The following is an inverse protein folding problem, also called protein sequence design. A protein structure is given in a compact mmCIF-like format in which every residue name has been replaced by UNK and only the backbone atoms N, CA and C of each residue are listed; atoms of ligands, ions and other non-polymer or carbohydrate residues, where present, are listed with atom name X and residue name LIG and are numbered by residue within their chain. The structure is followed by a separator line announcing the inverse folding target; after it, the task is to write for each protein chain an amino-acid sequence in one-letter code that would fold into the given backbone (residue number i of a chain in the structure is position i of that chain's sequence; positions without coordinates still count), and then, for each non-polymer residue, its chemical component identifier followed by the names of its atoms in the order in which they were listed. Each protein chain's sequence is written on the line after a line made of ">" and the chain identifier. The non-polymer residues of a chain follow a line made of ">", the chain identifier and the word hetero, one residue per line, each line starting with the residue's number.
data_IF_595805015035
#
_entry.id   IF_595805015035
#
_cell.length_a   1.000
_cell.length_b   1.000
_cell.length_c   1.000
_cell.angle_alpha   90.00
_cell.angle_beta   90.00
_cell.angle_gamma   90.00
#
_symmetry.space_group_name_H-M   'P 1'
#
loop_
_entity.id
_entity.type
_entity.pdbx_description
1 polymer ?
#
# COMPACT_ATOMS: atom_id res chain seq x y z
N UNK A 1 4.74 9.94 -6.42
CA UNK A 1 4.56 8.74 -6.47
C UNK A 1 3.24 8.45 -5.18
N UNK A 2 2.62 7.73 -5.26
CA UNK A 2 1.20 6.82 -4.24
C UNK A 2 1.85 5.80 -4.04
N UNK A 3 1.54 4.86 -3.03
CA UNK A 3 1.61 3.60 -2.79
C UNK A 3 0.20 3.40 -1.95
N UNK A 4 -0.61 2.22 -2.45
CA UNK A 4 -1.62 2.10 -1.55
C UNK A 4 -1.87 0.70 -1.71
N UNK A 5 -2.49 0.42 -0.16
CA UNK A 5 -2.65 -1.15 0.42
C UNK A 5 -4.17 -0.84 1.27
N UNK A 6 -4.43 -2.09 1.82
CA UNK A 6 -5.83 -2.16 2.19
C UNK A 6 -5.30 -3.51 2.46
N UNK A 7 -4.97 -3.39 4.52
CA UNK A 7 -4.81 -4.76 4.91
C UNK A 7 -6.17 -5.55 5.90
N UNK A 8 -6.37 -6.20 5.38
CA UNK A 8 -7.33 -7.60 6.43
C UNK A 8 -6.86 -8.13 7.19
N UNK A 9 -7.66 -8.11 8.37
CA UNK A 9 -7.45 -9.10 9.32
C UNK A 9 -7.31 -10.59 9.34
N UNK A 10 -6.30 -11.55 9.62
CA UNK A 10 -6.71 -12.83 9.45
C UNK A 10 -7.59 -12.84 9.49
N UNK A 11 -8.49 -14.25 8.29
CA UNK A 11 -9.29 -14.87 8.75
C UNK A 11 -9.78 -15.24 10.31
N UNK A 12 -11.03 -14.81 10.77
CA UNK A 12 -11.33 -15.64 12.09
C UNK A 12 -11.06 -14.53 13.24
N UNK A 13 -10.40 -13.13 12.82
CA UNK A 13 -10.11 -12.23 13.75
C UNK A 13 -11.00 -11.67 12.77
N UNK A 14 -12.00 -11.16 13.88
CA UNK A 14 -12.72 -9.82 13.64
C UNK A 14 -12.51 -8.28 14.26
N UNK A 15 -11.82 -7.77 13.66
CA UNK A 15 -10.80 -6.50 13.33
C UNK A 15 -10.95 -5.92 11.75
N UNK A 16 -10.85 -4.26 12.11
CA UNK A 16 -11.19 -3.72 11.19
C UNK A 16 -9.92 -3.66 9.69
N UNK A 17 -10.35 -3.25 8.78
CA UNK A 17 -8.98 -3.26 7.79
C UNK A 17 -8.60 -1.86 7.88
N UNK A 18 -7.26 -1.96 7.39
CA UNK A 18 -6.84 -0.86 7.52
C UNK A 18 -6.06 -0.29 6.47
N UNK A 19 -6.26 0.74 5.28
CA UNK A 19 -6.04 1.52 4.76
C UNK A 19 -5.24 2.40 4.79
N UNK A 20 -4.05 2.22 3.47
CA UNK A 20 -2.84 2.90 4.29
C UNK A 20 -2.65 3.39 2.31
N UNK A 21 -1.92 4.91 2.91
CA UNK A 21 -1.66 5.63 1.50
C UNK A 21 -0.20 6.09 1.57
N UNK A 22 1.10 5.99 0.74
CA UNK A 22 2.16 6.67 1.36
C UNK A 22 2.17 7.58 -0.27
N UNK A 23 3.05 8.10 0.16
CA UNK A 23 3.45 9.47 -0.64
C UNK A 23 5.34 10.09 -1.19
N UNK A 24 5.61 9.83 -2.25
CA UNK A 24 7.03 10.13 -1.99
C UNK A 24 7.03 11.85 -1.93
N UNK A 25 7.78 12.61 -1.19
CA UNK A 25 8.08 13.61 -0.36
C UNK A 25 9.02 14.47 -1.36
N UNK A 26 10.05 13.95 -2.16
CA UNK A 26 11.49 14.15 -3.07
C UNK A 26 11.06 13.60 -4.43
N UNK A 27 12.27 14.41 -5.25
CA UNK A 27 12.11 13.92 -6.33
C UNK A 27 12.77 12.81 -7.23
N UNK A 28 13.46 12.02 -6.17
CA UNK A 28 14.04 10.42 -6.43
C UNK A 28 12.98 9.45 -6.09
N UNK A 29 11.98 9.55 -5.28
CA UNK A 29 11.36 8.74 -4.39
C UNK A 29 11.85 7.94 -3.59
N UNK A 30 12.87 8.75 -2.88
CA UNK A 30 14.27 7.92 -1.91
C UNK A 30 13.26 8.36 -0.33
N UNK A 31 12.42 9.36 -0.28
CA UNK A 31 11.53 9.46 1.05
C UNK A 31 10.03 9.27 1.23
N UNK A 32 9.63 8.85 1.66
CA UNK A 32 7.83 8.65 1.82
C UNK A 32 7.34 9.54 2.96
N UNK A 33 6.44 9.80 2.93
CA UNK A 33 5.32 9.74 4.41
C UNK A 33 4.52 9.08 4.49
N UNK A 34 3.49 8.68 4.74
CA UNK A 34 2.30 7.36 5.11
C UNK A 34 0.98 8.21 5.79
N UNK A 35 -0.29 8.08 5.20
CA UNK A 35 -1.45 8.01 6.24
C UNK A 35 -2.40 6.92 6.17
N UNK A 36 -2.37 6.50 7.05
CA UNK A 36 -3.25 5.22 7.87
C UNK A 36 -4.37 5.52 8.23
N UNK A 37 -6.03 4.67 8.05
CA UNK A 37 -6.72 4.93 9.34
C UNK A 37 -7.46 3.65 8.87
N UNK A 38 -8.44 3.14 9.65
CA UNK A 38 -9.33 2.28 9.55
C UNK A 38 -10.30 2.30 8.33
N UNK A 39 -10.76 1.45 7.63
CA UNK A 39 -11.42 1.27 6.05
C UNK A 39 -12.78 0.72 6.14
N UNK A 40 -13.45 0.63 7.35
CA UNK A 40 -14.36 -0.49 7.39
C UNK A 40 -13.99 -1.78 7.96
N UNK A 41 -14.48 -2.58 8.01
CA UNK A 41 -15.03 -3.73 7.95
C UNK A 41 -14.59 -4.90 6.68
N UNK A 42 -13.61 -6.12 6.29
CA UNK A 42 -13.33 -6.75 4.90
C UNK A 42 -13.51 -5.68 3.67
N UNK A 43 -13.67 -4.11 3.06
CA UNK A 43 -13.57 -3.51 2.38
C UNK A 43 -12.34 -3.12 1.62
N UNK A 44 -12.15 -3.88 0.67
CA UNK A 44 -11.15 -3.78 -0.01
C UNK A 44 -10.73 -2.13 -0.60
N UNK A 45 -11.84 -1.52 -0.82
CA UNK A 45 -11.68 -0.37 -1.62
C UNK A 45 -11.77 0.94 -1.00
N UNK A 46 -10.21 1.73 -1.08
CA UNK A 46 -10.03 2.57 0.03
C UNK A 46 -11.06 3.48 -0.51
N UNK A 47 -11.84 3.87 0.81
CA UNK A 47 -12.77 5.13 0.84
C UNK A 47 -12.82 6.25 0.41
N UNK A 48 -13.72 7.14 -0.23
CA UNK A 48 -13.53 8.56 -0.43
C UNK A 48 -13.52 9.37 0.94
N UNK A 49 -13.42 9.12 1.92
CA UNK A 49 -13.87 9.86 3.06
C UNK A 49 -12.02 9.55 3.49
N UNK A 50 -11.19 8.18 3.39
CA UNK A 50 -10.18 7.84 3.30
C UNK A 50 -8.91 8.84 2.66
N UNK A 51 -9.56 8.70 1.48
CA UNK A 51 -8.98 9.08 0.29
C UNK A 51 -8.29 10.89 0.66
N UNK A 52 -9.93 11.29 1.10
CA UNK A 52 -9.70 12.96 1.40
C UNK A 52 -9.09 13.14 2.38
N UNK A 53 -8.94 12.27 3.71
CA UNK A 53 -8.25 12.80 4.99
C UNK A 53 -6.81 12.20 4.67
N UNK A 54 -6.68 11.35 3.92
CA UNK A 54 -5.02 11.15 3.60
C UNK A 54 -4.33 11.82 2.63
N UNK A 55 -4.87 12.35 1.51
CA UNK A 55 -4.35 13.80 0.71
C UNK A 55 -4.21 15.20 1.59
N UNK A 56 -4.98 14.94 2.38
CA UNK A 56 -5.19 16.52 3.27
C UNK A 56 -4.01 15.91 4.59
N UNK A 57 -3.43 15.40 4.57
CA UNK A 57 -2.53 15.09 5.40
C UNK A 57 -1.05 15.09 5.02
N UNK A 58 -0.71 14.31 3.59
CA UNK A 58 0.43 14.30 2.93
C UNK A 58 0.33 15.04 2.31
N UNK A 59 -0.31 16.04 1.40
CA UNK A 59 -0.10 17.24 0.34
C UNK A 59 0.43 18.04 1.06
N UNK A 60 -0.14 19.04 2.12
CA UNK A 60 1.18 19.85 2.77
C UNK A 60 2.39 19.81 2.81
N UNK A 61 2.72 18.28 3.28
CA UNK A 61 3.81 18.12 3.58
C UNK A 61 4.82 18.16 2.15
N UNK A 62 4.09 17.77 1.02
CA UNK A 62 4.65 17.75 -0.21
C UNK A 62 4.91 18.71 -0.57
N UNK A 63 3.69 19.90 -0.44
CA UNK A 63 4.43 21.23 -1.57
C UNK A 63 5.45 21.68 -0.35
N UNK A 64 5.66 21.54 0.75
CA UNK A 64 7.04 22.16 1.70
C UNK A 64 8.42 21.54 0.98
N UNK A 65 8.14 20.65 0.70
CA UNK A 65 9.17 19.31 0.76
C UNK A 65 9.62 19.90 -0.82
N UNK A 66 8.58 19.65 -1.84
CA UNK A 66 8.72 20.08 -3.21
C UNK A 66 8.74 21.72 -3.84
N UNK A 67 8.54 22.33 -2.99
CA UNK A 67 8.43 24.03 -3.22
C UNK A 67 7.24 24.29 -4.63
N UNK A 68 6.15 23.00 -4.19
CA UNK A 68 5.94 23.33 -5.48
C UNK A 68 3.96 23.48 -4.80
N UNK A 69 3.73 24.87 -5.54
CA UNK A 69 2.10 25.36 -4.75
C UNK A 69 0.61 24.31 -5.51
N UNK A 70 1.41 23.96 -6.95
CA UNK A 70 0.04 23.72 -7.62
C UNK A 70 0.04 22.19 -7.51
N UNK A 71 -0.42 21.45 -8.33
CA UNK A 71 -1.16 19.99 -7.75
C UNK A 71 -0.41 19.15 -8.92
N UNK A 72 0.52 18.42 -8.26
CA UNK A 72 1.89 17.45 -8.68
C UNK A 72 1.17 16.91 -10.63
N UNK A 73 1.89 17.32 -11.24
CA UNK A 73 1.86 16.87 -12.62
C UNK A 73 1.64 16.18 -13.29
N UNK A 74 1.60 15.04 -12.84
CA UNK A 74 1.45 13.40 -12.78
C UNK A 74 2.13 12.54 -11.26
N UNK A 75 0.94 11.90 -11.90
CA UNK A 75 0.31 10.90 -9.96
C UNK A 75 0.81 9.31 -10.95
N UNK A 76 1.74 8.82 -10.42
CA UNK A 76 1.75 7.29 -10.27
C UNK A 76 1.28 6.80 -9.35
N UNK A 77 0.04 6.14 -9.18
CA UNK A 77 -0.46 5.25 -8.40
C UNK A 77 -0.35 3.91 -8.32
N UNK A 78 0.37 3.50 -6.94
CA UNK A 78 0.56 1.68 -6.86
C UNK A 78 -0.59 1.27 -5.86
N UNK A 79 -1.34 0.27 -6.68
CA UNK A 79 -2.48 -0.34 -5.57
C UNK A 79 -2.08 -1.65 -5.78
N UNK A 80 -1.85 -2.09 -4.23
CA UNK A 80 -1.58 -3.61 -3.91
C UNK A 80 -2.86 -4.52 -3.17
N UNK A 81 -3.35 -5.69 -3.13
CA UNK A 81 -4.18 -5.88 -2.36
C UNK A 81 -5.74 -6.61 -3.65
N UNK A 82 -5.50 -5.90 -4.76
CA UNK A 82 -7.13 -5.96 -5.75
C UNK A 82 -6.88 -6.89 -6.67
N UNK A 83 -8.02 -7.66 -7.15
CA UNK A 83 -8.18 -8.72 -8.15
C UNK A 83 -8.36 -8.18 -9.17
N UNK A 84 -8.48 -8.72 -10.30
CA UNK A 84 -8.96 -8.51 -11.31
C UNK A 84 -10.43 -7.66 -11.72
N UNK A 85 -10.73 -8.50 -10.77
CA UNK A 85 -12.87 -8.37 -10.94
C UNK A 85 -12.66 -6.55 -10.15
N UNK A 86 -11.68 -6.20 -9.79
CA UNK A 86 -12.08 -4.96 -8.95
C UNK A 86 -11.26 -3.65 -9.46
N UNK A 87 -10.77 -3.68 -11.04
CA UNK A 87 -9.89 -2.73 -11.38
C UNK A 87 -10.92 -1.74 -11.88
N UNK A 88 -12.06 -2.20 -12.35
CA UNK A 88 -12.78 -0.82 -12.41
C UNK A 88 -13.29 -0.15 -11.35
N UNK A 89 -13.56 -1.03 -9.86
CA UNK A 89 -13.82 -0.35 -8.81
C UNK A 89 -12.70 0.82 -8.62
N UNK A 90 -11.51 0.38 -8.71
CA UNK A 90 -10.33 0.91 -7.97
C UNK A 90 -10.22 2.44 -9.10
N UNK A 91 -10.50 2.56 -10.89
CA UNK A 91 -10.86 3.75 -11.38
C UNK A 91 -11.92 4.02 -11.10
N UNK A 92 -13.21 3.84 -10.41
CA UNK A 92 -13.84 4.92 -10.35
C UNK A 92 -14.32 5.69 -9.27
N UNK A 93 -13.85 4.46 -8.12
CA UNK A 93 -13.98 5.08 -6.58
C UNK A 93 -12.91 5.76 -6.08
N UNK A 94 -11.62 4.86 -6.06
CA UNK A 94 -10.40 5.36 -5.28
C UNK A 94 -9.92 6.83 -6.69
N UNK A 95 -9.23 6.42 -7.64
CA UNK A 95 -8.95 7.59 -9.06
C UNK A 95 -10.20 8.62 -9.49
N UNK A 96 -11.02 8.20 -9.42
CA UNK A 96 -11.96 8.95 -9.16
C UNK A 96 -12.28 9.90 -8.10
N UNK A 97 -12.38 9.37 -6.74
CA UNK A 97 -12.87 10.81 -5.62
C UNK A 97 -10.93 11.08 -5.81
N UNK A 98 -10.03 10.58 -6.43
CA UNK A 98 -8.51 11.77 -6.36
C UNK A 98 -8.57 13.01 -7.08
N UNK A 99 -9.04 12.76 -8.52
CA UNK A 99 -9.33 13.42 -9.55
C UNK A 99 -10.39 14.31 -8.51
N UNK A 100 -11.82 14.24 -8.37
CA UNK A 100 -12.91 15.47 -7.67
C UNK A 100 -11.97 15.58 -6.44
N UNK A 101 -11.20 15.34 -5.49
CA UNK A 101 -10.51 16.44 -4.81
C UNK A 101 -9.46 17.19 -5.59
N UNK A 102 -8.66 16.87 -6.43
CA UNK A 102 -8.09 18.04 -7.26
C UNK A 102 -8.76 18.52 -7.95
N UNK A 103 -9.38 18.27 -8.68
CA UNK A 103 -10.45 19.80 -9.33
C UNK A 103 -11.11 20.81 -8.16
N UNK A 104 -11.66 20.39 -7.21
CA UNK A 104 -12.39 21.05 -5.85
C UNK A 104 -10.88 21.44 -5.37
N UNK A 105 -9.78 21.27 -5.35
CA UNK A 105 -8.86 22.05 -4.19
C UNK A 105 -8.05 22.81 -5.08
N UNK A 106 -8.15 22.82 -6.10
CA UNK A 106 -7.47 23.53 -7.07
C UNK A 106 -7.93 24.01 -8.43
N UNK A 107 -8.82 24.95 -8.38
CA UNK A 107 -9.61 25.39 -9.10
C UNK A 107 -8.92 26.24 -10.44
N UNK A 108 -8.93 25.84 -11.48
CA UNK A 108 -8.70 26.17 -13.09
C UNK A 108 -7.11 26.02 -12.67
N UNK A 109 -6.33 25.15 -12.07
CA UNK A 109 -5.12 24.71 -12.60
C UNK A 109 -5.43 23.13 -13.43
N UNK A 110 -4.44 22.93 -13.83
CA UNK A 110 -4.15 21.36 -15.03
C UNK A 110 -3.96 20.42 -13.93
N UNK A 111 -4.97 19.58 -14.33
CA UNK A 111 -5.41 18.24 -13.02
C UNK A 111 -4.37 17.80 -13.18
N UNK A 112 -3.68 16.65 -12.28
CA UNK A 112 -2.47 15.80 -12.61
C UNK A 112 -3.02 14.68 -13.86
N UNK A 113 -2.16 14.53 -14.34
CA UNK A 113 -2.44 12.96 -15.28
C UNK A 113 -1.72 11.91 -14.32
N UNK A 114 -3.10 10.80 -15.03
CA UNK A 114 -2.88 9.60 -14.03
C UNK A 114 -1.97 8.59 -14.46
N UNK A 115 -1.31 7.57 -14.09
CA UNK A 115 -0.76 6.32 -14.54
C UNK A 115 -0.93 5.69 -12.98
N UNK A 116 -2.01 4.76 -13.61
CA UNK A 116 -2.41 3.57 -12.52
C UNK A 116 -2.34 2.22 -12.90
N UNK A 117 -1.67 1.53 -11.62
CA UNK A 117 -0.73 0.54 -11.84
C UNK A 117 -1.41 -0.36 -10.62
N UNK A 118 -1.51 -1.23 -10.69
CA UNK A 118 -1.85 -3.05 -9.92
C UNK A 118 -1.13 -3.42 -9.92
N UNK A 119 0.08 -3.92 -8.77
CA UNK A 119 1.03 -4.55 -8.21
C UNK A 119 0.30 -5.62 -7.65
N UNK A 120 0.45 -7.53 -8.24
CA UNK A 120 -0.35 -7.95 -7.17
C UNK A 120 1.02 -9.42 -7.27
N UNK A 121 1.07 -9.59 -5.87
CA UNK A 121 2.36 -10.12 -5.39
C UNK A 121 1.78 -11.23 -4.73
N UNK A 122 0.33 -12.08 -4.79
CA UNK A 122 -0.32 -13.11 -4.89
C UNK A 122 -0.40 -13.94 -5.70
N UNK A 123 -0.43 -14.11 -6.85
CA UNK A 123 -0.35 -15.34 -7.86
C UNK A 123 -0.05 -16.88 -8.15
N UNK A 124 -0.62 -17.49 -8.76
CA UNK A 124 0.53 -18.73 -9.10
C UNK A 124 1.51 -19.05 -10.11
N UNK A 125 1.48 -18.03 -11.09
CA UNK A 125 2.69 -17.68 -11.98
C UNK A 125 4.08 -17.92 -10.98
N UNK A 126 5.26 -18.97 -11.98
CA UNK A 126 6.36 -19.16 -11.48
C UNK A 126 7.25 -18.94 -12.53
N UNK A 127 8.46 -18.57 -12.36
CA UNK A 127 9.08 -19.00 -13.88
C UNK A 127 10.76 -19.53 -13.00
N UNK A 128 11.02 -20.43 -14.70
CA UNK A 128 11.91 -21.58 -14.21
C UNK A 128 12.82 -21.24 -15.22
N UNK A 129 14.19 -20.16 -15.32
CA UNK A 129 14.89 -20.39 -16.26
C UNK A 129 15.66 -21.38 -16.53
N UNK A 130 16.35 -21.48 -18.03
CA UNK A 130 17.59 -22.58 -18.11
C UNK A 130 18.54 -22.01 -17.55
N UNK A 131 19.11 -20.56 -17.12
CA UNK A 131 20.02 -20.42 -16.89
C UNK A 131 19.91 -19.81 -15.60
N UNK A 132 19.61 -19.63 -14.40
CA UNK A 132 19.28 -19.26 -12.93
C UNK A 132 20.59 -18.57 -12.27
N UNK A 133 20.06 -17.99 -11.09
CA UNK A 133 20.71 -18.04 -10.01
C UNK A 133 20.88 -19.59 -9.69
N UNK A 134 21.70 -19.00 -8.52
CA UNK A 134 22.29 -20.21 -7.20
C UNK A 134 21.31 -21.36 -6.94
N UNK A 135 19.83 -20.88 -6.72
CA UNK A 135 18.62 -21.41 -6.64
C UNK A 135 18.17 -22.09 -7.59
N UNK A 136 18.23 -21.37 -8.69
CA UNK A 136 17.82 -21.72 -9.96
C UNK A 136 16.34 -20.91 -10.25
N UNK A 137 16.02 -19.72 -9.52
CA UNK A 137 15.58 -18.47 -9.84
C UNK A 137 16.23 -18.16 -10.76
N UNK A 138 14.77 -17.35 -11.31
CA UNK A 138 15.12 -15.78 -12.64
C UNK A 138 16.37 -15.12 -11.74
N UNK A 139 17.35 -14.14 -12.52
CA UNK A 139 17.92 -13.13 -12.34
C UNK A 139 17.31 -12.08 -11.84
N UNK A 140 17.51 -11.14 -10.82
CA UNK A 140 16.58 -10.09 -10.34
C UNK A 140 16.64 -9.02 -12.13
N UNK A 141 15.15 -8.78 -12.12
CA UNK A 141 15.01 -7.65 -13.34
C UNK A 141 14.79 -8.71 -14.51
N UNK A 142 14.70 -10.21 -14.04
CA UNK A 142 13.97 -10.67 -15.59
C UNK A 142 12.54 -10.27 -15.40
N UNK A 143 11.98 -9.78 -17.02
CA UNK A 143 11.33 -9.31 -17.38
C UNK A 143 10.58 -10.05 -18.15
N UNK A 144 9.10 -10.36 -18.01
CA UNK A 144 7.91 -11.38 -19.20
C UNK A 144 7.11 -10.18 -19.36
N UNK A 145 6.90 -10.01 -20.26
CA UNK A 145 5.35 -9.41 -21.31
C UNK A 145 4.70 -10.12 -22.51
N UNK A 146 5.29 -11.36 -22.60
CA UNK A 146 4.67 -11.97 -23.49
C UNK A 146 4.14 -13.58 -23.41
N UNK A 147 3.33 -14.38 -24.09
CA UNK A 147 2.10 -15.49 -24.20
C UNK A 147 1.84 -15.91 -22.36
N UNK A 148 2.55 -15.08 -21.54
CA UNK A 148 1.12 -15.40 -20.41
C UNK A 148 0.63 -13.90 -19.81
N UNK A 149 1.19 -12.95 -20.43
CA UNK A 149 0.61 -11.56 -20.11
C UNK A 149 -0.74 -11.46 -21.31
N UNK A 150 -1.59 -10.43 -20.30
CA UNK A 150 -2.97 -10.42 -21.14
C UNK A 150 -2.88 -10.09 -22.51
N UNK A 151 -3.63 -10.69 -23.37
CA UNK A 151 -3.58 -10.03 -24.36
C UNK A 151 -4.40 -8.56 -25.32
N UNK A 152 -4.88 -8.07 -24.35
CA UNK A 152 -5.66 -6.35 -24.54
C UNK A 152 -5.07 -5.68 -23.84
N UNK A 153 -4.46 -5.91 -22.45
CA UNK A 153 -4.28 -5.16 -21.43
C UNK A 153 -2.08 -4.78 -21.28
N UNK A 154 -2.58 -3.91 -20.77
CA UNK A 154 -1.14 -3.37 -20.31
C UNK A 154 -0.32 -4.01 -19.40
N UNK A 155 0.04 -5.21 -19.06
CA UNK A 155 0.19 -5.74 -18.15
C UNK A 155 2.13 -6.62 -18.64
N UNK A 156 2.72 -6.89 -17.08
CA UNK A 156 3.67 -7.32 -17.45
C UNK A 156 4.34 -8.32 -16.17
N UNK A 157 5.42 -9.21 -16.12
CA UNK A 157 5.41 -9.96 -14.23
C UNK A 157 6.98 -9.54 -14.44
N UNK A 158 7.56 -9.07 -13.99
CA UNK A 158 8.70 -8.68 -12.88
C UNK A 158 9.01 -9.19 -11.79
N UNK A 159 10.51 -9.74 -12.19
CA UNK A 159 11.02 -10.98 -10.76
C UNK A 159 12.23 -9.34 -10.59
N UNK A 160 11.91 -8.63 -9.64
CA UNK A 160 13.04 -7.54 -9.12
C UNK A 160 14.04 -8.03 -8.08
N UNK A 161 13.89 -8.94 -7.16
CA UNK A 161 14.60 -9.80 -6.07
C UNK A 161 15.16 -10.75 -6.54
N UNK A 162 16.08 -11.07 -5.47
CA UNK A 162 16.94 -12.64 -5.21
C UNK A 162 16.00 -13.22 -4.44
N UNK A 163 15.41 -14.70 -4.70
CA UNK A 163 14.78 -15.47 -3.89
C UNK A 163 15.96 -15.82 -2.82
N UNK A 164 16.15 -15.86 -1.88
CA UNK A 164 17.16 -16.38 -0.37
C UNK A 164 16.17 -17.88 -0.22
N UNK A 165 15.16 -17.49 -0.59
CA UNK A 165 14.90 -19.20 -0.38
C UNK A 165 13.83 -19.71 -0.82
N UNK A 166 13.70 -20.80 -1.45
CA UNK A 166 12.46 -21.05 -2.44
C UNK A 166 12.36 -20.74 -3.68
N UNK A 167 11.46 -20.73 -4.40
CA UNK A 167 10.93 -20.53 -5.66
C UNK A 167 10.27 -18.83 -5.74
N UNK A 168 11.13 -17.72 -6.37
CA UNK A 168 10.91 -16.46 -6.51
C UNK A 168 9.63 -16.47 -6.81
N UNK A 169 8.89 -15.20 -6.21
CA UNK A 169 7.84 -14.86 -6.98
C UNK A 169 7.65 -13.45 -7.68
N UNK A 170 7.98 -13.61 -9.10
CA UNK A 170 7.72 -11.99 -9.63
C UNK A 170 6.50 -11.54 -9.44
N UNK A 171 6.30 -10.25 -9.64
CA UNK A 171 5.52 -9.19 -9.41
C UNK A 171 4.61 -9.29 -11.13
N UNK A 172 3.02 -9.14 -10.79
CA UNK A 172 2.28 -9.00 -12.16
C UNK A 172 1.99 -7.58 -11.58
N UNK A 173 2.23 -6.27 -12.97
CA UNK A 173 1.71 -5.46 -13.01
C UNK A 173 1.21 -5.21 -13.90
N UNK A 174 0.10 -4.91 -13.86
CA UNK A 174 -1.15 -4.37 -14.81
C UNK A 174 -1.25 -2.38 -14.57
N UNK A 175 -0.94 -2.08 -16.33
CA UNK A 175 -1.51 -1.22 -16.28
C UNK A 175 -2.90 -0.61 -16.44
N UNK A 176 -3.16 0.18 -15.72
CA UNK A 176 -5.07 0.08 -15.77
C UNK A 176 -4.73 1.60 -16.60
N UNK A 177 -4.31 2.35 -16.50
CA UNK A 177 -4.93 4.01 -17.07
C UNK A 177 -3.29 4.55 -17.33
N UNK A 178 -3.24 4.86 -18.60
CA UNK A 178 -1.97 5.63 -17.85
C UNK A 178 -2.27 6.73 -18.92
N UNK A 179 -2.44 8.02 -18.69
CA UNK A 179 -2.46 9.19 -18.99
C UNK A 179 -1.80 10.09 -19.75
N UNK A 180 -0.34 9.96 -19.03
CA UNK A 180 0.86 10.43 -19.33
C UNK A 180 1.59 9.67 -20.37
N UNK A 181 1.34 9.00 -20.82
CA UNK A 181 1.49 8.19 -22.21
C UNK A 181 2.89 7.80 -22.05
N UNK A 182 3.35 7.00 -20.62
CA UNK A 182 4.61 6.24 -20.34
C UNK A 182 5.30 5.22 -21.60
N UNK A 183 6.50 5.34 -22.45
CA UNK A 183 6.60 3.94 -23.16
C UNK A 183 6.86 3.10 -22.20
N UNK A 184 6.70 1.54 -22.61
CA UNK A 184 6.54 0.97 -21.75
C UNK A 184 8.10 0.10 -21.28
N UNK A 185 9.15 0.70 -22.04
CA UNK A 185 10.52 0.43 -21.06
C UNK A 185 11.07 1.21 -20.31
N UNK A 186 10.37 2.61 -20.19
CA UNK A 186 10.70 3.43 -19.29
C UNK A 186 10.11 3.44 -18.00
N UNK A 187 8.31 2.94 -17.96
CA UNK A 187 7.94 2.63 -17.02
C UNK A 187 8.60 1.50 -16.14
N UNK A 188 8.67 0.39 -16.69
CA UNK A 188 9.25 -1.21 -16.12
C UNK A 188 10.40 -0.90 -15.92
N UNK A 189 11.74 0.10 -16.46
CA UNK A 189 13.04 0.44 -16.08
C UNK A 189 13.18 1.27 -14.51
N UNK A 190 11.78 2.24 -14.69
CA UNK A 190 11.21 2.42 -13.17
C UNK A 190 10.94 2.33 -12.01
N UNK A 191 10.05 1.65 -12.25
CA UNK A 191 9.48 0.52 -11.27
C UNK A 191 10.81 -0.55 -11.09
N UNK A 192 11.58 -1.25 -12.06
CA UNK A 192 12.67 -1.83 -11.06
C UNK A 192 13.82 -1.40 -10.32
N UNK A 193 14.12 0.00 -10.99
CA UNK A 193 15.15 1.08 -10.53
C UNK A 193 15.07 1.23 -9.14
N UNK A 194 13.84 1.50 -9.16
CA UNK A 194 13.17 2.05 -7.76
C UNK A 194 12.73 0.87 -6.73
N UNK A 195 12.61 -0.76 -7.20
CA UNK A 195 12.83 -1.74 -6.22
C UNK A 195 14.20 -1.43 -5.42
N UNK A 196 15.46 -0.91 -5.80
CA UNK A 196 16.42 -0.88 -5.30
C UNK A 196 16.59 0.51 -4.31
N UNK A 197 15.34 1.09 -3.92
CA UNK A 197 15.62 2.28 -3.23
C UNK A 197 14.60 2.47 -1.46
N UNK A 198 14.43 0.97 -1.57
CA UNK A 198 14.04 0.55 -0.23
C UNK A 198 14.60 0.46 0.83
N UNK A 199 14.75 1.60 1.44
CA UNK A 199 15.75 2.18 2.60
C UNK A 199 16.04 1.09 4.03
N UNK A 200 15.08 -0.14 3.93
CA UNK A 200 15.44 -1.27 5.19
C UNK A 200 16.06 -1.76 4.60
N UNK A 201 16.46 -2.01 3.38
CA UNK A 201 17.26 -3.14 2.60
C UNK A 201 18.56 -2.58 1.99
N UNK A 202 19.52 -3.32 1.57
CA UNK A 202 20.53 -3.42 0.69
C UNK A 202 20.79 -4.25 -0.21
N UNK A 203 19.26 -4.65 -0.44
CA UNK A 203 19.18 -5.56 -1.64
C UNK A 203 17.65 -5.52 -2.16
N UNK A 204 17.65 -5.30 -3.46
CA UNK A 204 16.32 -4.98 -4.12
C UNK A 204 14.72 -5.69 -3.63
N UNK A 205 13.93 -5.31 -3.29
CA UNK A 205 12.37 -5.83 -2.58
C UNK A 205 11.93 -6.18 -3.91
N UNK A 206 10.61 -7.47 -3.74
CA UNK A 206 10.36 -7.78 -4.84
C UNK A 206 8.93 -6.68 -4.88
N UNK A 207 8.53 -5.60 -4.59
CA UNK A 207 7.51 -5.08 -4.82
C UNK A 207 7.86 -3.47 -4.62
N UNK A 208 7.29 -2.69 -5.32
CA UNK A 208 7.31 -1.19 -5.87
C UNK A 208 7.84 -0.33 -4.18
N UNK A 209 8.87 0.00 -3.61
CA UNK A 209 9.18 0.47 -2.15
C UNK A 209 7.56 1.46 -1.64
N UNK A 210 6.88 2.13 -2.48
CA UNK A 210 5.59 3.29 -2.33
C UNK A 210 4.53 2.15 -1.82
N UNK A 211 4.21 1.06 -2.13
CA UNK A 211 3.67 -0.19 -1.81
C UNK A 211 4.24 -1.13 -0.07
N UNK A 212 5.23 -1.20 -0.59
CA UNK A 212 6.40 -1.90 0.49
C UNK A 212 5.72 -0.81 1.87
N UNK A 213 6.02 0.23 1.36
CA UNK A 213 5.96 1.51 2.73
C UNK A 213 4.56 1.57 3.40
N UNK A 214 3.86 1.21 2.28
CA UNK A 214 2.29 1.55 2.81
C UNK A 214 1.77 -0.29 3.63
N UNK A 215 2.36 -1.22 3.12
CA UNK A 215 1.98 -2.59 4.22
C UNK A 215 2.26 -2.24 5.22
N UNK A 216 4.35 -1.24 5.55
CA UNK A 216 4.38 -1.42 6.55
C UNK A 216 3.70 -0.36 7.73
N UNK A 217 3.33 1.00 7.23
CA UNK A 217 2.75 1.61 7.77
C UNK A 217 1.25 1.24 7.85
N UNK A 218 0.56 0.23 7.14
CA UNK A 218 -0.70 -0.85 7.84
C UNK A 218 -0.26 -1.37 8.98
N UNK A 219 1.10 -2.41 9.11
CA UNK A 219 0.93 -3.02 10.05
C UNK A 219 1.90 -2.54 11.65
N UNK A 220 2.39 -1.49 11.32
CA UNK A 220 2.75 -0.15 12.74
C UNK A 220 1.50 0.38 13.21
N UNK A 221 0.02 0.54 12.19
CA UNK A 221 -0.97 1.33 12.54
C UNK A 221 -1.98 0.67 13.52
N UNK A 222 -1.78 -0.92 13.17
CA UNK A 222 -2.67 -1.79 14.20
C UNK A 222 -1.93 -1.84 15.68
N UNK A 223 -0.87 -1.14 16.20
CA UNK A 223 -0.79 -1.15 17.28
C UNK A 223 -1.22 0.33 17.81
N UNK A 224 -2.09 1.41 17.19
CA UNK A 224 -2.92 2.13 17.27
C UNK A 224 -4.33 2.21 17.31
N UNK A 225 -5.34 0.64 17.05
CA UNK A 225 -6.15 0.63 17.08
C UNK A 225 -7.09 1.02 18.49
N UNK A 226 -8.26 1.96 18.28
CA UNK A 226 -9.04 2.50 19.09
C UNK A 226 -9.83 1.28 19.78
N UNK A 227 -8.96 0.07 20.44
CA UNK A 227 -9.48 -0.67 20.86
C UNK A 227 -9.62 -0.75 22.47
N UNK A 228 -10.14 -1.51 23.65
CA UNK A 228 -9.16 -1.28 24.70
C UNK A 228 -8.73 -2.83 24.90
N UNK A 229 -7.89 -2.70 25.24
CA UNK A 229 -6.55 -3.91 26.43
C UNK A 229 -7.38 -4.79 26.38
N UNK A 230 -8.53 -5.07 27.40
CA UNK A 230 -9.30 -5.81 27.62
C UNK A 230 -10.10 -6.85 27.07
N UNK A 231 -9.76 -6.51 25.74
CA UNK A 231 -10.69 -7.40 24.76
C UNK A 231 -9.79 -8.00 23.65
N UNK A 232 -8.38 -8.18 24.52
CA UNK A 232 -7.58 -9.29 24.41
C UNK A 232 -6.66 -8.48 22.88
N UNK A 233 -5.83 -9.99 21.99
CA UNK A 233 -5.15 -9.67 21.35
C UNK A 233 -5.72 -9.55 20.00
N UNK A 234 -5.90 -8.66 19.19
CA UNK A 234 -6.60 -8.66 17.84
C UNK A 234 -5.80 -8.84 16.39
N UNK A 235 -4.25 -8.82 16.63
CA UNK A 235 -3.32 -8.64 15.58
C UNK A 235 -2.15 -9.74 15.74
N UNK A 236 -1.45 -10.08 15.09
CA UNK A 236 -0.52 -10.55 15.22
C UNK A 236 -0.33 -12.13 15.89
N UNK A 237 0.98 -12.58 15.95
CA UNK A 237 0.86 -13.78 16.02
C UNK A 237 0.26 -15.13 17.22
N UNK A 238 0.06 -13.83 18.27
CA UNK A 238 -1.20 -14.81 19.13
C UNK A 238 -2.18 -14.55 19.04
N UNK A 239 -2.79 -13.75 18.18
CA UNK A 239 -4.37 -14.20 18.30
C UNK A 239 -4.39 -14.94 16.96
N UNK A 240 -3.46 -14.67 15.97
CA UNK A 240 -3.59 -16.06 14.91
C UNK A 240 -4.00 -17.73 15.82
N UNK A 241 -2.35 -17.92 17.00
CA UNK A 241 -3.14 -18.79 17.55
C UNK A 241 -4.03 -19.10 17.96
N UNK A 242 -4.63 -17.88 19.03
CA UNK A 242 -5.74 -18.19 19.66
C UNK A 242 -7.23 -18.24 19.07
N UNK A 243 -7.04 -17.97 17.87
CA UNK A 243 -7.98 -18.11 16.74
C UNK A 243 -8.25 -19.45 16.29
N UNK A 244 -6.79 -20.02 15.93
CA UNK A 244 -6.72 -21.62 15.69
C UNK A 244 -7.27 -22.27 16.91
N UNK A 245 -6.51 -21.68 18.49
CA UNK A 245 -7.29 -22.79 19.61
C UNK A 245 -9.11 -23.04 19.24
N UNK A 246 -9.57 -21.42 19.40
CA UNK A 246 -10.58 -21.45 19.43
C UNK A 246 -11.54 -21.93 18.40
N UNK A 247 -10.98 -22.08 17.21
CA UNK A 247 -11.81 -22.60 16.45
C UNK A 247 -11.78 -24.46 16.11
N UNK A 248 -10.31 -24.86 16.84
CA UNK A 248 -10.32 -25.98 17.13
C UNK A 248 -11.47 -26.69 17.98
N UNK A 249 -12.12 -25.92 19.26
CA UNK A 249 -12.84 -25.71 20.06
C UNK A 249 -14.13 -25.74 19.42
N UNK A 250 -14.32 -25.69 18.34
CA UNK A 250 -15.96 -25.00 17.87
C UNK A 250 -16.27 -23.95 18.17
N UNK A 251 -15.88 -22.59 19.20
CA UNK A 251 -15.80 -21.42 19.58
C UNK A 251 -15.16 -20.44 18.60
N UNK A 252 -16.32 -19.14 18.61
CA UNK A 252 -15.69 -17.92 17.82
C UNK A 252 -14.94 -17.23 19.22
N UNK A 253 -13.85 -16.40 18.92
CA UNK A 253 -12.91 -15.70 19.79
C UNK A 253 -13.98 -14.61 20.26
N UNK A 254 -14.76 -13.66 19.29
CA UNK A 254 -15.57 -12.53 18.76
C UNK A 254 -16.83 -13.01 19.60
N UNK A 255 -17.40 -12.25 20.30
CA UNK A 255 -18.52 -12.08 20.81
C UNK A 255 -19.86 -11.33 20.33
N UNK A 256 -20.63 -11.65 19.52
CA UNK A 256 -21.50 -10.80 18.62
C UNK A 256 -21.61 -9.15 18.51
N UNK A 257 -21.41 -8.43 19.38
CA UNK A 257 -21.84 -7.21 19.04
C UNK A 257 -20.71 -6.39 18.23
N UNK A 258 -20.55 -6.10 17.03
CA UNK A 258 -19.42 -5.94 16.42
C UNK A 258 -20.22 -4.17 16.18
N UNK A 259 -19.79 -3.34 16.58
CA UNK A 259 -20.38 -2.18 16.15
C UNK A 259 -20.25 -1.71 14.30
N UNK A 260 -21.38 -0.84 13.82
CA UNK A 260 -21.67 -1.02 12.35
C UNK A 260 -20.17 -0.41 11.54
N UNK A 261 -19.78 0.48 12.42
CA UNK A 261 -18.55 1.19 11.79
C UNK A 261 -17.09 0.61 12.33
N UNK A 262 -16.42 0.77 11.60
CA UNK A 262 -14.72 0.41 12.14
C UNK A 262 -14.36 2.20 12.98
N UNK A 263 -14.22 2.09 14.24
CA UNK A 263 -13.37 3.07 14.90
C UNK A 263 -12.21 3.85 14.33
N UNK A 264 -11.97 5.16 14.35
CA UNK A 264 -10.68 5.44 13.61
C UNK A 264 -9.64 4.90 14.71
N UNK A 265 -8.62 4.95 13.60
CA UNK A 265 -6.95 5.07 14.69
C UNK A 265 -7.26 6.45 15.91
N UNK A 266 -6.32 5.61 17.22
CA UNK A 266 -6.58 7.10 18.48
C UNK A 266 -5.17 7.19 17.20
N UNK A 267 -5.12 8.59 17.83
CA UNK A 267 -3.88 9.84 17.30
C UNK A 267 -3.27 9.36 18.04
N UNK A 268 -1.58 9.78 17.41
CA UNK A 268 0.04 10.02 17.95
C UNK A 268 0.04 10.71 19.17
N UNK A 269 0.21 10.36 20.47
CA UNK A 269 -0.12 11.44 21.41
C UNK A 269 -1.49 10.83 22.50
N UNK A 270 -2.63 10.41 21.72
CA UNK A 270 -3.71 10.45 22.63
C UNK A 270 -4.99 11.29 21.88
N UNK A 271 -5.99 11.01 23.24
CA UNK A 271 -6.78 12.23 22.91
C UNK A 271 -7.00 13.57 23.73
N UNK A 272 -6.79 14.36 22.86
CA UNK A 272 -6.61 16.22 23.36
C UNK A 272 -6.82 16.47 25.11
N UNK A 273 -5.38 16.89 25.55
CA UNK A 273 -5.26 16.80 26.55
C UNK A 273 -3.82 16.58 27.58
N UNK A 274 -3.42 15.23 27.44
CA UNK A 274 -2.58 14.82 28.23
C UNK A 274 -1.29 14.56 26.86
N UNK A 275 -1.21 14.99 25.47
CA UNK A 275 -0.77 14.38 24.49
C UNK A 275 0.84 15.64 24.83
N UNK A 276 2.03 14.65 25.37
CA UNK A 276 3.06 15.39 25.61
C UNK A 276 3.47 15.72 23.87
N UNK A 277 3.78 17.15 23.89
CA UNK A 277 4.12 17.30 22.75
C UNK A 277 5.49 16.80 22.14
N UNK A 278 6.38 16.48 23.17
CA UNK A 278 7.94 16.57 23.19
C UNK A 278 7.60 14.55 23.00
N UNK A 279 7.28 13.98 23.22
CA UNK A 279 6.35 12.23 23.03
C UNK A 279 6.18 12.20 21.52
N UNK A 280 5.20 12.82 20.93
CA UNK A 280 4.74 13.23 19.42
C UNK A 280 6.34 13.63 18.62
N UNK A 281 7.08 14.59 19.04
CA UNK A 281 7.96 14.91 18.38
C UNK A 281 9.41 13.85 18.74
N UNK A 282 9.36 13.54 19.16
CA UNK A 282 10.27 12.42 19.80
C UNK A 282 10.16 10.98 18.86
N UNK A 283 8.56 10.88 18.46
CA UNK A 283 8.72 9.79 17.88
C UNK A 283 8.47 9.77 16.24
N UNK A 284 8.43 11.31 16.08
CA UNK A 284 8.62 11.88 14.52
C UNK A 284 10.13 11.58 14.12
N UNK A 285 11.25 11.42 14.77
CA UNK A 285 12.46 11.60 14.78
C UNK A 285 12.96 9.89 14.98
N UNK A 286 12.30 9.26 15.09
CA UNK A 286 12.57 7.91 15.34
C UNK A 286 12.41 7.21 13.48
N UNK A 287 13.25 5.60 13.48
CA UNK A 287 13.04 4.93 12.40
C UNK A 287 11.57 4.53 12.06
N UNK A 288 10.30 4.37 13.44
CA UNK A 288 9.53 3.91 13.54
C UNK A 288 8.34 4.57 12.94
N UNK A 289 8.97 6.63 12.95
CA UNK A 289 7.73 7.24 11.83
C UNK A 289 7.32 6.96 10.62
N UNK A 290 6.07 6.22 10.40
CA UNK A 290 6.03 6.45 8.87
C UNK A 290 4.93 7.42 8.64
#
# INVERSE_FOLDING_TARGET
>A
MIGVDVSHATPGIDAPSMATMTMSMDQDATFYAAAVDTNGYRVEMLSPVNTRNFLARLMPTWHKRMGHPAPPPHIIYFRDGVSEGQYAQVLEYEIGTLKAIFKEKYPGATLPRFTVIVATKRHHVRFFPQQGDKNGNPLPGTLLEKEVCHPFWWDFYLCSHVAIQGTARPVHYTVLVDEANMKPNDLQKMIYGQCYQYARSTTPVSLHPAIYYADLAAGRARAHENIATSQGFRSGPKAAEMVEEYGARGQSMFDGDRPTEALQLLPLGGTSGDADPASTEMFRNTMWYI
#
